data_IF_457294006983
#
_entry.id   IF_457294006983
#
_cell.length_a   1.000
_cell.length_b   1.000
_cell.length_c   1.000
_cell.angle_alpha   90.00
_cell.angle_beta   90.00
_cell.angle_gamma   90.00
#
_symmetry.space_group_name_H-M   'P 1'
#
loop_
_entity.id
_entity.type
_entity.pdbx_description
1 polymer ?
#
# COMPACT_ATOMS: atom_id res chain seq x y z
N UNK A 1 -0.86 -10.85 10.56
CA UNK A 1 -0.54 -11.20 12.40
C UNK A 1 -1.32 -12.63 13.01
N UNK A 2 -2.38 -12.78 12.30
CA UNK A 2 -3.08 -14.28 13.05
C UNK A 2 -2.06 -15.53 12.51
N UNK A 3 -1.91 -15.29 11.19
CA UNK A 3 -0.70 -16.36 10.94
C UNK A 3 0.02 -16.46 11.49
N UNK A 4 0.84 -14.75 11.92
CA UNK A 4 2.04 -14.97 12.08
C UNK A 4 2.21 -15.79 13.41
N UNK A 5 1.02 -15.60 14.85
CA UNK A 5 1.04 -15.87 16.10
C UNK A 5 1.04 -17.33 15.85
N UNK A 6 0.27 -18.21 15.18
CA UNK A 6 0.10 -19.07 14.63
C UNK A 6 1.59 -20.01 14.46
N UNK A 7 1.78 -19.75 13.74
CA UNK A 7 3.55 -20.09 13.58
C UNK A 7 4.80 -19.98 14.85
N UNK A 8 4.14 -18.88 15.51
CA UNK A 8 5.15 -18.64 16.66
C UNK A 8 4.65 -19.76 17.91
N UNK A 9 3.05 -19.99 17.79
CA UNK A 9 2.58 -21.02 19.01
C UNK A 9 3.23 -22.65 18.66
N UNK A 10 3.17 -23.36 17.17
CA UNK A 10 4.17 -23.97 16.62
C UNK A 10 5.45 -23.84 16.81
N UNK A 11 6.16 -22.97 17.29
CA UNK A 11 7.76 -22.70 17.65
C UNK A 11 8.77 -22.18 16.51
N UNK A 12 8.24 -21.48 15.93
CA UNK A 12 8.95 -20.63 14.55
C UNK A 12 8.73 -19.58 15.46
N UNK A 13 10.20 -18.99 14.96
CA UNK A 13 10.63 -17.77 15.23
C UNK A 13 10.37 -16.35 14.19
N UNK A 14 9.18 -15.87 14.27
CA UNK A 14 8.43 -15.27 13.45
C UNK A 14 8.75 -13.79 13.37
N UNK A 15 9.37 -13.08 12.42
CA UNK A 15 9.46 -11.58 12.65
C UNK A 15 8.52 -11.14 11.10
N UNK A 16 7.39 -10.24 12.35
CA UNK A 16 5.92 -9.33 11.46
C UNK A 16 6.82 -8.33 11.13
N UNK A 17 6.73 -7.77 10.04
CA UNK A 17 7.26 -6.46 8.81
C UNK A 17 6.06 -5.88 7.96
N UNK A 18 5.94 -4.84 8.32
CA UNK A 18 4.92 -4.11 7.10
C UNK A 18 5.92 -3.49 6.45
N UNK A 19 5.33 -2.92 4.70
CA UNK A 19 5.45 -2.10 3.98
C UNK A 19 4.28 -0.93 3.82
N UNK A 20 4.80 0.14 4.24
CA UNK A 20 4.08 1.21 3.64
C UNK A 20 4.42 2.39 2.25
N UNK A 21 3.38 2.09 1.55
CA UNK A 21 3.39 3.17 0.51
C UNK A 21 3.63 4.46 0.75
N UNK A 22 4.45 5.22 0.59
CA UNK A 22 4.98 6.55 1.33
C UNK A 22 5.02 7.43 0.29
N UNK A 23 4.65 7.21 -1.22
CA UNK A 23 6.18 7.84 -2.21
C UNK A 23 4.42 7.63 -3.35
N UNK A 24 5.11 8.69 -4.28
CA UNK A 24 4.42 8.55 -5.80
C UNK A 24 3.43 9.22 -5.87
N UNK A 25 3.12 9.02 -7.42
CA UNK A 25 2.11 9.77 -7.70
C UNK A 25 0.40 10.10 -6.86
N UNK A 26 0.35 8.87 -6.38
CA UNK A 26 -0.94 8.91 -5.42
C UNK A 26 -0.78 9.23 -4.18
N UNK A 27 0.16 10.06 -3.63
CA UNK A 27 0.75 10.34 -2.53
C UNK A 27 0.43 12.54 -3.06
N UNK A 28 1.43 12.52 -4.03
CA UNK A 28 1.59 13.91 -4.88
C UNK A 28 -0.44 14.29 -5.06
N UNK A 29 -1.06 13.48 -4.94
CA UNK A 29 -2.19 13.77 -5.40
C UNK A 29 -3.17 14.07 -4.50
N UNK A 30 -2.79 13.34 -3.37
CA UNK A 30 -3.56 14.08 -1.98
C UNK A 30 -3.14 15.00 -1.37
N UNK A 31 -1.34 15.32 -1.56
CA UNK A 31 -0.79 16.81 -1.35
C UNK A 31 -1.85 17.80 -2.31
N UNK A 32 -1.40 17.62 -3.39
CA UNK A 32 -1.78 18.88 -4.73
C UNK A 32 -3.09 19.36 -3.84
N UNK A 33 -4.22 18.49 -3.67
CA UNK A 33 -5.52 18.76 -3.05
C UNK A 33 -5.61 19.54 -2.05
N UNK A 34 -4.43 18.94 -1.10
CA UNK A 34 -4.68 19.91 0.17
C UNK A 34 -4.19 21.22 0.22
N UNK A 35 -3.40 21.38 -0.77
CA UNK A 35 -2.41 22.66 -0.58
C UNK A 35 -3.36 23.50 -1.60
N UNK A 36 -4.44 23.30 -2.46
CA UNK A 36 -5.34 24.10 -3.11
C UNK A 36 -6.45 24.13 -2.42
N UNK A 37 -7.05 22.67 -1.92
CA UNK A 37 -8.36 23.36 -1.59
C UNK A 37 -8.19 23.13 0.31
N UNK A 38 -7.46 22.75 1.00
CA UNK A 38 -7.26 22.65 2.58
C UNK A 38 -7.31 23.22 3.21
N UNK A 39 -7.30 24.86 2.81
CA UNK A 39 -7.07 26.37 3.67
C UNK A 39 -5.68 25.61 5.17
N UNK A 40 -5.37 24.94 5.28
CA UNK A 40 -4.37 24.84 6.10
C UNK A 40 -5.07 23.91 7.50
N UNK A 41 -5.74 23.07 6.75
CA UNK A 41 -6.69 22.36 7.65
C UNK A 41 -5.43 21.09 7.77
N UNK A 42 -6.29 20.83 9.73
CA UNK A 42 -4.67 19.42 9.95
C UNK A 42 -5.80 18.49 10.92
N UNK A 43 -5.43 17.33 10.74
CA UNK A 43 -6.41 16.36 12.03
C UNK A 43 -6.61 17.51 12.89
N UNK A 44 -6.01 17.96 13.52
CA UNK A 44 -6.52 18.69 14.91
C UNK A 44 -7.45 19.70 14.59
N UNK A 45 -7.53 20.48 13.77
CA UNK A 45 -8.28 21.56 13.54
C UNK A 45 -9.83 21.04 12.75
N UNK A 46 -9.66 19.45 12.28
CA UNK A 46 -10.79 19.40 11.38
C UNK A 46 -11.77 18.20 12.62
N UNK A 47 -10.84 17.54 13.50
CA UNK A 47 -10.91 16.57 14.54
C UNK A 47 -11.46 15.64 13.79
N UNK A 48 -10.37 15.14 12.64
CA UNK A 48 -10.47 14.02 12.30
C UNK A 48 -9.26 13.36 12.35
N UNK A 49 -9.36 12.23 12.05
CA UNK A 49 -8.01 11.44 11.88
C UNK A 49 -7.40 11.36 10.82
N UNK A 50 -5.76 11.13 11.07
CA UNK A 50 -4.87 12.10 9.89
C UNK A 50 -4.92 11.24 8.64
N UNK A 51 -4.90 9.94 8.48
CA UNK A 51 -5.49 9.22 7.61
C UNK A 51 -7.00 9.23 6.77
N UNK A 52 -7.49 9.57 7.44
CA UNK A 52 -9.01 10.29 6.86
C UNK A 52 -8.97 11.16 5.94
N UNK A 53 -8.38 12.30 6.67
CA UNK A 53 -7.84 13.20 6.08
C UNK A 53 -7.61 13.56 5.22
N UNK A 54 -6.21 12.67 4.60
CA UNK A 54 -5.53 12.71 3.44
C UNK A 54 -6.49 11.69 2.61
N UNK A 55 -7.02 10.75 3.45
CA UNK A 55 -7.76 10.04 2.26
C UNK A 55 -8.78 11.22 1.47
N UNK A 56 -9.56 11.83 2.19
CA UNK A 56 -10.81 12.67 1.47
C UNK A 56 -9.95 13.73 0.69
N UNK A 57 -8.52 14.40 1.20
CA UNK A 57 -8.19 14.64 0.08
C UNK A 57 -7.42 14.40 -1.20
N UNK A 58 -7.92 12.39 -1.07
CA UNK A 58 -7.45 11.95 -2.41
C UNK A 58 -8.63 11.87 -3.32
N UNK A 59 -9.82 11.94 -2.34
CA UNK A 59 -10.88 11.75 -3.64
C UNK A 59 -11.59 13.27 -3.48
N UNK A 60 -10.96 14.40 -2.98
CA UNK A 60 -10.83 15.73 -3.85
C UNK A 60 -10.65 16.12 -5.11
N UNK A 61 -9.21 15.62 -4.86
CA UNK A 61 -8.55 15.52 -6.30
C UNK A 61 -9.13 14.73 -7.38
N UNK A 62 -9.60 13.22 -7.14
CA UNK A 62 -10.25 12.83 -8.36
C UNK A 62 -11.32 13.31 -8.90
N UNK A 63 -12.24 14.20 -7.91
CA UNK A 63 -13.35 15.23 -8.03
C UNK A 63 -13.15 16.11 -8.98
N UNK A 64 -11.79 16.79 -8.48
CA UNK A 64 -10.97 18.26 -9.08
C UNK A 64 -10.66 17.54 -10.36
N UNK A 65 -9.55 16.34 -10.87
CA UNK A 65 -9.14 16.31 -11.86
C UNK A 65 -10.44 15.73 -12.79
N UNK A 66 -11.71 14.92 -12.45
CA UNK A 66 -12.63 14.22 -13.24
C UNK A 66 -13.15 16.00 -13.93
N UNK A 67 -13.54 16.93 -13.23
CA UNK A 67 -13.87 18.06 -13.71
C UNK A 67 -13.24 18.90 -14.72
N UNK A 68 -11.99 18.80 -14.23
CA UNK A 68 -10.71 19.57 -15.43
C UNK A 68 -10.79 18.67 -16.77
N UNK A 69 -10.78 17.11 -16.81
CA UNK A 69 -11.11 16.43 -18.01
C UNK A 69 -12.30 17.15 -18.73
N UNK A 70 -13.40 16.61 -18.10
CA UNK A 70 -14.68 17.20 -18.54
C UNK A 70 -14.68 18.63 -19.11
N UNK A 71 -14.65 19.97 -18.81
CA UNK A 71 -13.82 20.87 -18.95
C UNK A 71 -13.03 21.11 -20.33
N UNK A 72 -11.62 20.03 -20.27
CA UNK A 72 -10.62 20.36 -21.62
C UNK A 72 -11.72 19.21 -22.92
N UNK A 73 -12.46 18.52 -22.17
CA UNK A 73 -13.38 17.46 -23.47
C UNK A 73 -14.49 18.24 -23.82
N UNK A 74 -14.95 19.58 -23.22
CA UNK A 74 -16.12 20.63 -24.01
C UNK A 74 -15.11 21.40 -24.52
N UNK A 75 -14.30 21.74 -24.82
CA UNK A 75 -13.49 22.66 -25.39
C UNK A 75 -12.59 22.17 -26.60
N UNK A 76 -12.82 21.16 -26.66
CA UNK A 76 -12.84 20.30 -27.99
C UNK A 76 -11.54 19.51 -27.63
N UNK A 77 -11.27 19.17 -26.79
CA UNK A 77 -9.88 18.18 -26.59
C UNK A 77 -10.57 16.60 -26.92
N UNK A 78 -9.84 15.56 -27.42
CA UNK A 78 -10.27 14.05 -27.29
C UNK A 78 -10.30 13.81 -25.66
N UNK A 79 -10.65 12.90 -25.43
CA UNK A 79 -10.79 12.23 -23.73
C UNK A 79 -9.57 11.80 -23.40
N UNK A 80 -8.40 11.34 -24.15
CA UNK A 80 -7.33 10.73 -23.65
C UNK A 80 -6.43 11.81 -23.53
N UNK A 81 -6.12 12.89 -25.11
CA UNK A 81 -5.37 14.03 -24.71
C UNK A 81 -5.97 14.35 -22.85
N UNK A 82 -7.28 14.87 -22.79
CA UNK A 82 -8.12 15.48 -21.72
C UNK A 82 -7.44 15.07 -20.17
N UNK A 83 -7.26 13.76 -20.21
CA UNK A 83 -6.90 13.01 -19.02
C UNK A 83 -5.73 12.87 -19.23
N UNK A 84 -4.51 13.42 -19.96
CA UNK A 84 -3.16 13.08 -20.06
C UNK A 84 -2.89 14.92 -19.57
N UNK A 85 -3.54 15.67 -20.40
CA UNK A 85 -3.16 17.14 -20.10
C UNK A 85 -3.99 18.20 -19.09
N UNK A 86 -4.86 17.34 -17.98
CA UNK A 86 -5.51 17.86 -16.96
C UNK A 86 -4.73 18.43 -15.84
N UNK A 87 -4.87 19.78 -15.42
CA UNK A 87 -3.75 20.59 -14.83
C UNK A 87 -3.35 20.01 -13.09
N UNK A 88 -4.81 19.75 -12.92
CA UNK A 88 -4.63 18.56 -11.09
C UNK A 88 -3.16 17.77 -11.49
N UNK A 89 -3.82 16.90 -12.72
CA UNK A 89 -2.65 15.61 -13.09
C UNK A 89 -1.14 16.13 -13.14
N UNK A 90 -0.88 17.32 -14.09
CA UNK A 90 0.40 17.75 -14.25
C UNK A 90 0.99 18.43 -13.08
N UNK A 91 0.19 19.23 -12.42
CA UNK A 91 0.59 19.54 -10.68
C UNK A 91 0.74 18.34 -10.08
N UNK A 92 0.46 17.42 -9.89
CA UNK A 92 0.79 16.53 -9.19
C UNK A 92 1.98 15.22 -9.63
N UNK A 93 1.99 15.59 -11.11
CA UNK A 93 3.34 15.26 -11.20
C UNK A 93 4.59 16.05 -11.25
N UNK A 94 4.46 17.38 -11.11
CA UNK A 94 5.43 18.31 -10.92
C UNK A 94 5.76 17.95 -9.33
N UNK A 95 4.95 17.72 -8.49
CA UNK A 95 4.85 17.89 -7.25
C UNK A 95 6.50 16.93 -6.78
N UNK A 96 5.62 15.33 -7.73
CA UNK A 96 6.45 14.22 -7.59
C UNK A 96 7.70 14.27 -8.18
N UNK A 97 8.07 14.99 -9.28
CA UNK A 97 9.80 15.30 -9.54
C UNK A 97 10.12 16.20 -8.87
N UNK A 98 9.66 17.08 -8.15
CA UNK A 98 10.08 18.09 -6.99
C UNK A 98 10.45 17.18 -5.81
N UNK A 99 9.67 16.27 -5.05
CA UNK A 99 9.88 15.45 -4.45
C UNK A 99 10.92 14.57 -5.12
N UNK A 100 11.67 14.40 -5.66
CA UNK A 100 12.47 13.14 -6.14
C UNK A 100 14.01 14.15 -6.35
N UNK A 101 13.67 15.43 -6.32
CA UNK A 101 14.89 16.11 -6.49
C UNK A 101 14.75 16.75 -5.07
N UNK A 102 14.07 16.60 -4.41
CA UNK A 102 14.73 17.25 -2.67
C UNK A 102 14.24 18.54 -2.62
N UNK A 103 13.17 18.96 -3.37
CA UNK A 103 12.13 20.44 -2.92
C UNK A 103 12.23 20.35 -1.75
N UNK A 104 12.99 21.66 -0.98
CA UNK A 104 12.60 21.64 0.21
C UNK A 104 11.12 21.54 0.91
N UNK A 105 10.32 22.34 0.08
CA UNK A 105 9.08 22.69 0.60
C UNK A 105 7.79 21.35 0.15
N UNK A 106 7.98 20.70 -0.92
CA UNK A 106 7.68 19.42 -1.10
C UNK A 106 7.85 18.49 -0.24
N UNK A 107 9.22 18.07 0.12
CA UNK A 107 9.49 17.14 1.29
C UNK A 107 8.88 17.19 2.59
N UNK A 108 8.89 18.70 2.89
CA UNK A 108 8.41 19.00 4.24
C UNK A 108 6.79 19.13 4.52
N UNK A 109 6.21 19.06 3.56
CA UNK A 109 4.76 18.97 2.69
C UNK A 109 4.70 17.28 3.35
N UNK A 110 5.20 16.55 2.32
CA UNK A 110 5.15 14.88 2.47
C UNK A 110 5.48 14.58 3.32
N UNK A 111 6.24 15.13 4.53
CA UNK A 111 6.76 14.86 5.67
C UNK A 111 5.33 14.76 7.10
N UNK A 112 4.76 16.09 6.61
CA UNK A 112 3.99 16.40 7.29
C UNK A 112 2.62 15.37 6.97
N UNK A 113 2.10 15.25 5.97
CA UNK A 113 0.67 14.61 5.49
C UNK A 113 1.16 13.15 5.67
N UNK A 114 2.18 12.71 5.54
CA UNK A 114 2.34 10.93 5.53
C UNK A 114 2.51 11.36 7.24
N UNK A 115 3.22 11.46 8.22
CA UNK A 115 3.27 11.91 9.97
C UNK A 115 1.57 11.81 10.03
N UNK A 116 0.99 12.32 9.65
CA UNK A 116 -0.50 12.38 9.85
C UNK A 116 -1.43 10.82 9.35
N UNK A 117 -0.95 10.07 8.51
CA UNK A 117 -0.94 8.93 8.25
C UNK A 117 -0.61 8.03 8.80
N UNK A 118 0.50 7.99 9.16
CA UNK A 118 1.64 7.16 10.16
C UNK A 118 0.50 7.33 11.69
N UNK A 119 0.38 8.06 12.24
CA UNK A 119 -0.51 8.39 13.31
C UNK A 119 -1.46 7.68 13.45
N UNK A 120 -2.58 7.83 12.36
CA UNK A 120 -3.24 7.21 11.69
C UNK A 120 -3.81 5.87 12.05
N UNK A 121 -2.64 4.91 11.14
CA UNK A 121 -2.35 3.45 11.25
C UNK A 121 -1.66 2.90 12.15
N UNK A 122 -1.46 3.69 13.25
CA UNK A 122 -0.86 3.02 14.61
C UNK A 122 -1.93 2.96 15.64
N UNK A 123 -2.85 4.29 15.64
CA UNK A 123 -4.21 4.21 15.78
C UNK A 123 -4.72 2.87 15.50
N UNK A 124 -5.29 2.61 14.09
CA UNK A 124 -6.03 1.28 13.82
C UNK A 124 -5.19 0.41 14.37
N UNK A 125 -3.68 0.20 14.46
CA UNK A 125 -2.95 -0.99 14.34
C UNK A 125 -3.19 -1.48 15.89
N UNK A 126 -3.53 -0.25 17.08
CA UNK A 126 -3.79 -0.50 18.27
C UNK A 126 -4.66 -0.89 18.63
N UNK A 127 -5.49 -0.39 18.08
CA UNK A 127 -7.26 -0.71 18.59
C UNK A 127 -7.53 -2.35 17.65
N UNK A 128 -7.27 -2.62 16.58
CA UNK A 128 -6.81 -3.97 15.97
C UNK A 128 -6.26 -4.77 16.64
N UNK A 129 -5.55 -4.40 18.30
CA UNK A 129 -4.75 -5.39 18.68
C UNK A 129 -3.22 -6.19 17.97
N UNK A 130 -2.76 -5.41 17.30
CA UNK A 130 -1.58 -5.78 15.99
C UNK A 130 -0.61 -5.03 16.23
N UNK A 131 0.38 -5.52 16.14
CA UNK A 131 2.12 -4.82 15.91
C UNK A 131 2.54 -5.32 15.18
N UNK A 132 4.24 -4.50 14.06
CA UNK A 132 5.40 -5.04 13.16
C UNK A 132 6.22 -4.77 14.54
N UNK A 133 6.97 -5.57 13.91
CA UNK A 133 8.64 -5.30 14.60
C UNK A 133 9.12 -4.81 14.08
N UNK A 134 9.15 -4.41 12.69
CA UNK A 134 9.53 -3.65 11.77
C UNK A 134 8.26 -2.61 10.49
N UNK A 135 8.73 -1.56 9.91
CA UNK A 135 8.07 -1.34 9.54
C UNK A 135 9.02 -0.56 8.17
N UNK A 136 8.62 -1.35 7.41
CA UNK A 136 9.59 -0.13 5.79
C UNK A 136 8.41 0.40 5.26
N UNK A 137 9.44 1.67 4.22
CA UNK A 137 8.98 2.68 3.46
C UNK A 137 9.25 2.76 2.19
N UNK A 138 8.43 3.08 1.34
CA UNK A 138 8.76 2.69 0.05
C UNK A 138 9.48 3.63 -0.43
N UNK A 139 9.74 5.12 0.28
CA UNK A 139 10.34 6.12 0.18
C UNK A 139 11.62 6.09 0.28
N UNK A 140 11.88 4.50 0.63
CA UNK A 140 13.47 4.50 1.73
C UNK A 140 14.05 3.37 0.25
N UNK A 141 13.05 2.48 0.19
CA UNK A 141 13.06 0.95 -0.20
C UNK A 141 13.17 1.20 -2.08
N UNK A 142 12.89 2.07 -2.35
CA UNK A 142 12.74 1.63 -4.03
C UNK A 142 14.13 2.27 -5.09
N UNK A 143 14.89 2.99 -4.12
CA UNK A 143 16.29 2.83 -4.62
C UNK A 143 17.24 0.97 -4.57
N UNK A 144 16.39 0.65 -3.95
CA UNK A 144 17.61 -0.99 -4.12
C UNK A 144 17.68 -1.51 -5.25
N UNK A 145 16.29 -1.92 -5.64
CA UNK A 145 16.34 -3.03 -7.25
C UNK A 145 17.20 -2.32 -8.23
N UNK A 146 17.19 -0.85 -8.73
CA UNK A 146 18.23 -0.96 -9.51
C UNK A 146 19.72 -1.23 -9.69
N UNK A 147 20.22 -1.50 -8.27
CA UNK A 147 21.35 -2.62 -8.56
C UNK A 147 21.01 -3.45 -9.17
N UNK A 148 20.21 -4.30 -8.07
CA UNK A 148 20.20 -5.56 -8.82
C UNK A 148 19.82 -5.78 -10.17
N UNK A 149 18.94 -4.22 -10.51
CA UNK A 149 18.45 -4.77 -12.48
C UNK A 149 20.16 -4.53 -12.96
N UNK A 150 21.29 -2.96 -12.45
CA UNK A 150 22.72 -3.19 -12.84
C UNK A 150 23.78 -5.15 -13.09
N UNK A 151 23.32 -5.36 -11.97
CA UNK A 151 24.00 -6.66 -11.92
C UNK A 151 23.14 -7.41 -13.29
N UNK A 152 21.94 -7.36 -13.21
CA UNK A 152 21.66 -8.17 -14.04
C UNK A 152 21.75 -7.86 -15.48
N UNK A 153 22.08 -6.77 -15.82
CA UNK A 153 22.31 -6.37 -17.09
C UNK A 153 23.77 -6.81 -17.42
N UNK A 154 25.10 -6.90 -16.39
CA UNK A 154 25.80 -6.75 -16.75
C UNK A 154 26.53 -8.59 -16.53
N UNK A 155 25.44 -9.65 -16.16
CA UNK A 155 25.23 -10.77 -16.02
C UNK A 155 24.68 -11.57 -17.61
N UNK A 156 24.18 -10.00 -18.29
CA UNK A 156 23.23 -10.93 -19.63
C UNK A 156 21.94 -11.44 -19.37
N UNK A 157 21.65 -11.15 -18.26
CA UNK A 157 19.85 -12.04 -17.82
C UNK A 157 18.94 -10.92 -18.32
N UNK A 158 19.06 -9.35 -18.26
CA UNK A 158 18.62 -8.32 -18.52
C UNK A 158 18.56 -7.64 -20.04
N UNK A 159 18.06 -6.95 -20.78
CA UNK A 159 17.73 -6.48 -21.78
C UNK A 159 17.62 -5.31 -21.73
N UNK A 160 18.75 -4.72 -22.44
CA UNK A 160 18.22 -2.93 -22.37
C UNK A 160 17.77 -2.87 -23.92
N UNK A 161 16.81 -2.13 -24.18
CA UNK A 161 15.90 -1.62 -25.07
C UNK A 161 16.55 -0.58 -26.15
N UNK A 162 16.61 -0.23 -27.37
CA UNK A 162 17.10 1.14 -27.44
C UNK A 162 16.28 2.05 -26.91
N UNK A 163 15.21 2.39 -26.68
CA UNK A 163 14.27 3.46 -26.19
C UNK A 163 14.52 3.79 -24.32
N UNK A 164 16.00 2.66 -24.40
CA UNK A 164 16.36 2.89 -22.79
C UNK A 164 16.25 2.09 -21.32
N UNK A 165 14.91 1.57 -22.02
CA UNK A 165 14.05 0.42 -21.42
C UNK A 165 14.77 -0.69 -21.21
N UNK A 166 14.49 -1.14 -18.91
CA UNK A 166 15.27 -2.89 -19.31
C UNK A 166 14.15 -3.84 -19.03
N UNK A 167 14.44 -4.72 -19.65
CA UNK A 167 13.15 -5.67 -19.51
C UNK A 167 13.93 -7.84 -19.17
N UNK A 168 13.33 -8.07 -18.45
CA UNK A 168 13.30 -9.61 -18.27
C UNK A 168 12.83 -10.22 -19.22
N UNK A 169 13.24 -11.47 -20.33
CA UNK A 169 12.70 -12.60 -21.00
C UNK A 169 12.78 -13.62 -19.90
N UNK A 170 11.35 -13.96 -20.14
CA UNK A 170 10.52 -14.71 -19.18
C UNK A 170 10.01 -15.87 -20.04
N UNK A 171 10.34 -15.68 -21.50
CA UNK A 171 9.10 -16.44 -22.65
C UNK A 171 10.03 -18.00 -22.68
N UNK A 172 10.88 -18.49 -22.52
CA UNK A 172 11.31 -19.80 -21.95
C UNK A 172 10.70 -20.23 -21.03
N UNK A 173 10.37 -19.68 -19.46
CA UNK A 173 9.46 -20.35 -18.42
C UNK A 173 8.26 -19.96 -18.79
N UNK A 174 7.83 -19.33 -20.14
CA UNK A 174 5.97 -19.93 -20.37
C UNK A 174 5.25 -18.13 -19.51
N UNK A 175 6.23 -17.22 -19.17
CA UNK A 175 5.69 -16.13 -18.84
C UNK A 175 6.31 -14.77 -20.11
N UNK A 176 5.52 -14.02 -20.00
CA UNK A 176 5.85 -12.77 -20.85
C UNK A 176 6.72 -11.58 -20.49
N UNK A 177 7.89 -11.46 -21.12
CA UNK A 177 8.78 -10.72 -20.75
C UNK A 177 8.15 -9.35 -20.05
N UNK A 178 9.44 -9.26 -19.06
CA UNK A 178 9.12 -7.88 -17.79
C UNK A 178 9.90 -6.69 -17.71
N UNK A 179 8.64 -5.74 -17.85
CA UNK A 179 9.31 -4.88 -17.74
C UNK A 179 10.24 -4.43 -16.21
N UNK A 180 11.52 -3.66 -16.08
CA UNK A 180 12.23 -3.62 -15.23
C UNK A 180 12.66 -2.10 -14.70
N UNK A 181 12.92 -1.35 -15.90
CA UNK A 181 12.52 0.00 -15.82
C UNK A 181 12.45 0.69 -17.28
N UNK A 182 11.82 1.85 -17.21
CA UNK A 182 10.78 2.37 -17.81
C UNK A 182 12.61 3.56 -18.99
N UNK A 183 12.36 3.98 -19.99
CA UNK A 183 13.26 4.26 -20.96
C UNK A 183 13.62 5.23 -20.77
N UNK A 184 13.14 6.09 -19.25
CA UNK A 184 13.68 7.23 -18.67
C UNK A 184 14.19 7.07 -17.17
N UNK A 185 14.98 5.34 -17.38
CA UNK A 185 15.55 5.28 -15.74
C UNK A 185 14.66 4.88 -14.48
N UNK A 186 13.41 5.12 -14.95
CA UNK A 186 12.54 4.75 -13.66
C UNK A 186 11.67 3.40 -13.00
N UNK A 187 11.86 3.17 -12.01
CA UNK A 187 12.07 2.11 -11.39
C UNK A 187 10.15 1.86 -11.42
N UNK A 188 9.69 0.05 -11.52
CA UNK A 188 8.47 -0.14 -11.77
C UNK A 188 8.27 -1.27 -10.41
N UNK A 189 7.05 -1.41 -10.25
CA UNK A 189 7.04 -1.87 -8.86
C UNK A 189 7.62 -3.54 -8.67
N UNK A 190 7.93 -4.22 -10.01
CA UNK A 190 8.79 -5.21 -9.60
C UNK A 190 10.15 -5.19 -9.14
N UNK A 191 10.78 -4.15 -9.82
CA UNK A 191 12.15 -3.71 -9.13
C UNK A 191 12.45 -3.20 -7.82
N UNK A 192 10.84 -2.59 -7.01
CA UNK A 192 11.51 -2.42 -5.91
C UNK A 192 11.24 -3.54 -5.14
N UNK A 193 10.06 -4.48 -5.43
CA UNK A 193 10.11 -5.54 -5.06
C UNK A 193 11.17 -6.92 -4.84
N UNK A 194 11.80 -6.97 -6.01
CA UNK A 194 13.14 -7.42 -6.04
C UNK A 194 14.01 -6.98 -5.10
N UNK A 195 14.54 -5.78 -4.97
CA UNK A 195 15.87 -4.57 -3.59
C UNK A 195 15.14 -5.33 -2.81
N UNK A 196 13.73 -5.16 -2.47
CA UNK A 196 13.47 -5.26 -1.07
C UNK A 196 13.36 -7.02 -0.81
N UNK A 197 12.94 -7.78 -1.65
CA UNK A 197 13.48 -8.99 -1.06
C UNK A 197 15.10 -9.51 -0.76
N UNK A 198 15.71 -8.73 -1.55
CA UNK A 198 17.32 -9.17 -1.25
C UNK A 198 17.80 -8.18 0.08
N UNK A 199 17.18 -7.04 0.66
CA UNK A 199 17.62 -6.48 1.53
C UNK A 199 16.87 -7.07 2.42
N UNK A 200 16.07 -7.83 3.07
CA UNK A 200 15.21 -8.39 3.83
C UNK A 200 16.50 -10.25 4.28
N UNK A 201 16.45 -10.78 3.15
CA UNK A 201 17.31 -12.00 3.46
C UNK A 201 18.80 -11.51 3.97
N UNK A 202 19.13 -10.32 3.26
CA UNK A 202 20.58 -9.50 3.79
C UNK A 202 20.90 -9.38 5.36
N UNK A 203 19.52 -8.57 5.66
CA UNK A 203 19.12 -8.25 6.62
C UNK A 203 18.87 -9.27 8.00
N UNK A 204 18.70 -10.29 7.71
CA UNK A 204 17.72 -11.53 8.65
C UNK A 204 17.99 -13.05 8.09
N UNK A 205 18.71 -14.07 8.60
CA UNK A 205 18.84 -14.95 8.33
C UNK A 205 17.52 -15.67 8.09
N UNK A 206 16.67 -15.67 7.47
CA UNK A 206 15.27 -16.27 7.38
C UNK A 206 15.47 -17.53 6.33
N UNK A 207 15.07 -18.36 6.86
CA UNK A 207 14.18 -19.68 6.05
C UNK A 207 13.07 -19.32 5.11
N UNK A 208 12.14 -18.82 5.59
CA UNK A 208 10.76 -18.29 4.64
C UNK A 208 10.38 -16.87 4.57
N UNK A 209 10.34 -16.21 3.15
CA UNK A 209 9.58 -14.67 3.79
C UNK A 209 8.13 -15.02 3.14
N UNK A 210 7.11 -15.00 4.03
CA UNK A 210 5.82 -15.05 3.75
C UNK A 210 5.14 -13.78 3.27
N UNK A 211 4.96 -13.41 2.00
CA UNK A 211 3.83 -12.01 1.51
C UNK A 211 2.60 -12.37 1.96
N UNK A 212 1.72 -11.61 2.82
CA UNK A 212 0.48 -11.65 2.65
C UNK A 212 -0.61 -10.77 2.06
N UNK A 213 -0.63 -11.18 0.59
CA UNK A 213 -1.38 -10.34 -0.52
C UNK A 213 -2.20 -10.97 -1.08
N UNK A 214 -3.23 -10.02 -1.74
CA UNK A 214 -4.85 -10.51 -2.33
C UNK A 214 -4.33 -11.39 -3.39
N UNK A 215 -4.68 -12.33 -3.61
CA UNK A 215 -4.65 -13.27 -5.23
C UNK A 215 -4.47 -12.65 -6.36
N UNK A 216 -4.98 -11.43 -6.38
CA UNK A 216 -4.76 -10.75 -7.99
C UNK A 216 -3.32 -10.91 -8.17
N UNK A 217 -2.10 -10.47 -7.01
CA UNK A 217 -0.98 -10.20 -7.37
C UNK A 217 -0.06 -12.42 -7.69
N UNK A 218 -1.06 -12.75 -7.64
CA UNK A 218 -0.23 -14.48 -7.74
C UNK A 218 0.43 -14.35 -9.14
N UNK A 219 0.21 -13.95 -10.02
CA UNK A 219 1.01 -13.88 -11.14
C UNK A 219 2.69 -12.42 -10.95
N UNK A 220 2.52 -11.67 -10.38
CA UNK A 220 3.39 -11.24 -9.83
C UNK A 220 4.66 -11.27 -8.75
N UNK A 221 4.07 -12.02 -7.77
CA UNK A 221 5.05 -12.86 -7.24
C UNK A 221 6.08 -14.47 -7.72
N UNK A 222 4.94 -14.88 -9.09
CA UNK A 222 5.55 -16.13 -9.57
C UNK A 222 6.48 -15.29 -10.60
N UNK A 223 6.52 -14.41 -11.32
CA UNK A 223 7.76 -13.06 -12.02
C UNK A 223 9.07 -13.15 -10.86
N UNK A 224 8.61 -12.47 -9.51
CA UNK A 224 9.65 -12.43 -8.57
C UNK A 224 10.56 -13.10 -8.51
N UNK A 225 9.81 -14.32 -7.90
CA UNK A 225 10.91 -15.74 -7.84
C UNK A 225 11.47 -15.59 -8.78
N UNK A 226 11.10 -16.33 -10.23
CA UNK A 226 11.86 -16.30 -11.08
C UNK A 226 13.03 -15.56 -11.42
N UNK A 227 12.74 -14.45 -11.28
CA UNK A 227 13.73 -13.10 -11.80
C UNK A 227 14.81 -13.31 -10.92
N UNK A 228 14.01 -13.29 -9.34
CA UNK A 228 15.46 -13.64 -7.94
C UNK A 228 16.27 -15.08 -8.73
N UNK A 229 15.53 -16.05 -8.91
CA UNK A 229 16.87 -17.05 -9.20
C UNK A 229 17.38 -17.32 -10.50
N UNK A 230 16.84 -16.86 -11.27
CA UNK A 230 17.65 -16.26 -12.89
C UNK A 230 18.85 -15.43 -12.50
N UNK A 231 18.85 -14.39 -11.10
CA UNK A 231 20.05 -13.71 -10.75
C UNK A 231 20.66 -14.52 -9.54
N UNK A 232 20.31 -15.48 -9.29
CA UNK A 232 21.14 -16.81 -8.81
C UNK A 232 20.89 -16.27 -7.76
N UNK A 233 19.80 -16.28 -6.65
CA UNK A 233 19.97 -16.02 -5.18
C UNK A 233 18.94 -17.61 -4.92
N UNK A 234 20.08 -18.44 -4.36
CA UNK A 234 19.56 -19.49 -3.85
C UNK A 234 17.76 -19.47 -2.88
N UNK A 235 18.25 -18.63 -1.90
CA UNK A 235 16.59 -17.84 -1.22
C UNK A 235 15.39 -18.06 -2.22
N UNK A 236 15.53 -17.79 -3.60
CA UNK A 236 14.41 -17.29 -4.42
C UNK A 236 13.33 -18.46 -3.87
N UNK A 237 13.40 -19.49 -4.00
CA UNK A 237 12.16 -20.79 -3.37
C UNK A 237 11.25 -20.47 -2.13
N UNK A 238 12.35 -19.80 -1.10
CA UNK A 238 11.82 -19.45 0.14
C UNK A 238 10.71 -18.28 0.22
N UNK A 239 10.40 -17.78 -0.52
CA UNK A 239 9.81 -16.84 -0.81
C UNK A 239 8.38 -17.45 -1.33
N UNK A 240 7.37 -17.60 -0.27
CA UNK A 240 5.88 -17.96 -0.29
C UNK A 240 4.80 -16.69 -0.04
N UNK A 241 3.91 -17.04 -1.51
CA UNK A 241 2.75 -16.09 -1.03
C UNK A 241 2.09 -16.56 -0.48
N UNK A 242 1.52 -16.06 0.57
CA UNK A 242 -0.22 -16.36 0.84
C UNK A 242 -1.08 -15.77 0.64
N UNK A 243 -1.51 -16.40 -0.38
CA UNK A 243 -2.53 -15.25 -1.18
C UNK A 243 -4.32 -15.34 -0.31
N UNK A 244 -4.68 -14.38 -0.81
CA UNK A 244 -6.02 -14.28 -0.31
C UNK A 244 -7.03 -13.84 -0.84
N UNK A 245 -8.66 -14.50 -0.90
CA UNK A 245 -9.29 -13.69 -1.77
C UNK A 245 -9.85 -12.47 -1.61
N UNK A 246 -10.15 -12.03 -2.89
CA UNK A 246 -10.05 -10.29 -2.66
C UNK A 246 -11.78 -10.14 -1.71
N UNK A 247 -11.62 -8.93 -0.92
CA UNK A 247 -12.64 -8.51 0.15
C UNK A 247 -13.51 -7.48 -0.96
N UNK A 248 -14.84 -8.23 -1.45
CA UNK A 248 -15.74 -7.18 -1.61
C UNK A 248 -16.78 -6.51 -0.99
N UNK A 249 -17.46 -5.63 -1.17
CA UNK A 249 -18.79 -5.54 -0.66
C UNK A 249 -20.00 -6.17 -1.57
N UNK A 250 -21.43 -6.05 -1.10
CA UNK A 250 -22.24 -6.64 -1.64
C UNK A 250 -22.58 -5.63 -2.65
N UNK A 251 -22.22 -4.42 -3.14
CA UNK A 251 -22.39 -3.64 -4.20
C UNK A 251 -20.90 -3.98 -5.34
N UNK A 252 -20.56 -4.46 -4.98
CA UNK A 252 -18.99 -4.88 -5.77
C UNK A 252 -17.96 -4.29 -5.22
N UNK A 253 -16.62 -4.32 -6.41
CA UNK A 253 -15.19 -3.97 -5.84
C UNK A 253 -14.81 -2.79 -5.06
N UNK A 254 -14.44 -2.52 -3.64
CA UNK A 254 -14.26 -1.59 -3.15
C UNK A 254 -13.25 0.02 -4.27
N UNK A 255 -13.84 0.75 -4.16
CA UNK A 255 -12.86 1.98 -5.49
C UNK A 255 -12.75 3.32 -4.13
N UNK A 256 -11.14 3.13 -3.59
CA UNK A 256 -10.71 4.39 -2.72
C UNK A 256 -11.03 4.90 -4.02
N UNK A 257 -10.69 5.81 -5.44
CA UNK A 257 -10.55 6.93 -5.77
C UNK A 257 -11.96 7.77 -5.76
N UNK A 258 -13.25 6.50 -5.42
CA UNK A 258 -14.42 7.05 -5.37
C UNK A 258 -15.18 7.32 -4.75
N UNK A 259 -14.72 6.80 -3.16
CA UNK A 259 -14.82 7.28 -1.94
C UNK A 259 -15.90 5.84 -1.43
N UNK A 260 -15.92 4.80 -2.19
CA UNK A 260 -16.57 3.49 -1.88
C UNK A 260 -15.75 2.23 -1.43
N UNK A 261 -15.22 2.73 -0.07
CA UNK A 261 -14.58 1.77 0.51
C UNK A 261 -15.11 1.34 1.66
N UNK A 262 -14.96 0.37 2.69
CA UNK A 262 -15.18 0.57 3.87
C UNK A 262 -13.84 0.21 4.56
N UNK A 263 -13.68 1.52 5.36
CA UNK A 263 -12.85 2.13 6.18
C UNK A 263 -12.23 0.71 7.53
N UNK A 264 -11.56 0.10 7.90
CA UNK A 264 -10.70 -0.88 8.63
C UNK A 264 -11.66 -0.32 10.44
N UNK A 265 -11.71 1.12 10.56
CA UNK A 265 -11.94 1.84 11.83
C UNK A 265 -12.88 1.55 11.95
N UNK A 266 -13.78 1.86 10.78
CA UNK A 266 -15.48 1.75 10.63
C UNK A 266 -16.34 -0.01 10.57
N UNK A 267 -15.27 -0.82 10.34
CA UNK A 267 -15.78 -2.24 10.16
C UNK A 267 -15.44 -2.84 11.71
N UNK A 268 -14.40 -2.48 12.30
CA UNK A 268 -13.95 -2.24 13.75
C UNK A 268 -15.44 -1.90 14.89
N UNK A 269 -15.58 -0.74 14.31
CA UNK A 269 -17.05 -0.19 15.06
C UNK A 269 -18.03 -0.72 14.94
N UNK A 270 -18.54 -1.08 14.02
CA UNK A 270 -20.03 -2.14 13.24
C UNK A 270 -19.75 -3.12 13.50
N UNK A 271 -18.59 -4.24 13.80
CA UNK A 271 -18.27 -5.67 14.87
C UNK A 271 -18.76 -5.44 16.33
N UNK A 272 -17.40 -4.41 16.67
CA UNK A 272 -18.35 -3.95 17.89
C UNK A 272 -19.56 -3.45 18.43
N UNK A 273 -19.92 -2.95 18.06
CA UNK A 273 -21.72 -2.82 18.18
C UNK A 273 -22.75 -3.79 17.08
N UNK A 274 -22.38 -4.88 16.68
CA UNK A 274 -23.53 -5.99 16.76
C UNK A 274 -22.86 -7.06 17.82
N UNK A 275 -21.50 -6.85 17.94
CA UNK A 275 -20.80 -7.75 19.27
C UNK A 275 -21.43 -7.32 20.68
N UNK A 276 -22.06 -5.98 20.70
CA UNK A 276 -22.55 -5.40 22.08
C UNK A 276 -23.99 -5.99 21.89
N UNK A 277 -24.82 -5.47 20.60
CA UNK A 277 -26.15 -5.54 20.39
C UNK A 277 -26.45 -7.35 20.84
N UNK A 278 -25.82 -7.98 20.23
CA UNK A 278 -25.98 -9.27 20.30
C UNK A 278 -25.64 -9.84 21.74
N UNK A 279 -24.95 -9.56 22.33
CA UNK A 279 -24.96 -10.16 23.79
C UNK A 279 -25.52 -9.74 24.56
N UNK A 280 -25.95 -8.44 24.64
CA UNK A 280 -27.37 -8.19 25.00
C UNK A 280 -28.31 -8.14 25.20
N UNK A 281 -28.96 -8.36 23.97
CA UNK A 281 -30.11 -9.54 23.60
C UNK A 281 -29.57 -10.69 24.00
N UNK A 282 -28.92 -11.51 24.47
CA UNK A 282 -29.16 -12.94 24.80
C UNK A 282 -28.54 -13.06 26.66
N UNK A 283 -28.60 -11.52 27.52
CA UNK A 283 -29.20 -11.29 28.71
C UNK A 283 -28.50 -12.20 29.58
N UNK A 284 -26.94 -12.29 29.06
CA UNK A 284 -25.69 -12.86 30.07
C UNK A 284 -25.07 -12.38 30.55
N UNK A 285 -25.43 -11.42 30.49
CA UNK A 285 -23.75 -10.12 30.83
C UNK A 285 -24.53 -9.13 31.70
N UNK A 286 -25.84 -9.27 32.63
CA UNK A 286 -26.32 -8.64 33.46
C UNK A 286 -24.98 -8.70 34.60
N UNK A 287 -24.51 -9.50 35.06
CA UNK A 287 -23.61 -9.57 36.35
C UNK A 287 -22.15 -8.80 36.55
N UNK A 288 -21.96 -8.38 35.14
CA UNK A 288 -20.47 -7.71 34.70
C UNK A 288 -20.76 -6.24 34.78
N UNK A 289 -19.83 -5.36 35.26
CA UNK A 289 -19.82 -4.05 35.04
C UNK A 289 -19.84 -3.68 33.83
N UNK A 290 -19.91 -2.32 33.61
CA UNK A 290 -20.37 -1.51 32.36
C UNK A 290 -18.80 -1.80 31.50
N UNK A 291 -17.32 -1.47 32.47
CA UNK A 291 -16.11 -1.73 31.87
C UNK A 291 -15.43 -3.28 31.06
N UNK A 292 -16.22 -4.14 32.23
CA UNK A 292 -16.12 -5.56 31.45
C UNK A 292 -17.35 -6.04 30.59
N UNK A 293 -18.25 -5.48 30.61
CA UNK A 293 -19.45 -5.49 29.52
C UNK A 293 -18.47 -5.04 28.14
N UNK A 294 -17.97 -3.95 28.34
CA UNK A 294 -16.78 -2.70 27.13
C UNK A 294 -15.63 -4.04 26.84
N UNK A 295 -15.05 -4.43 27.93
CA UNK A 295 -13.75 -5.14 27.45
C UNK A 295 -14.29 -6.52 26.86
N UNK A 296 -15.38 -7.02 27.15
CA UNK A 296 -15.89 -8.10 26.64
C UNK A 296 -16.78 -8.19 24.91
N UNK A 297 -16.94 -7.09 24.69
CA UNK A 297 -17.67 -7.03 23.30
C UNK A 297 -16.58 -6.55 22.27
N UNK A 298 -15.28 -6.09 23.03
CA UNK A 298 -14.02 -5.95 22.11
C UNK A 298 -13.53 -6.65 21.67
N UNK A 299 -13.45 -7.97 22.78
CA UNK A 299 -12.72 -8.75 22.70
C UNK A 299 -13.54 -10.19 21.56
N UNK A 300 -15.19 -10.54 21.41
CA UNK A 300 -15.52 -10.98 20.95
C UNK A 300 -15.52 -10.17 19.34
N UNK A 301 -16.05 -8.62 18.97
CA UNK A 301 -15.76 -8.33 17.98
C UNK A 301 -14.36 -8.36 17.32
N UNK A 302 -13.47 -8.36 17.95
CA UNK A 302 -12.20 -8.49 17.39
C UNK A 302 -11.30 -9.58 17.08
N UNK A 303 -11.78 -10.96 17.96
CA UNK A 303 -11.94 -12.05 18.01
C UNK A 303 -12.83 -12.34 15.98
N UNK A 304 -13.92 -12.29 16.06
CA UNK A 304 -14.46 -12.79 15.17
C UNK A 304 -13.73 -11.48 13.36
N UNK A 305 -13.12 -10.60 13.66
CA UNK A 305 -12.33 -10.08 12.25
C UNK A 305 -11.21 -10.75 12.49
N UNK A 306 -10.83 -10.99 13.03
CA UNK A 306 -9.19 -11.91 12.96
C UNK A 306 -9.68 -12.90 12.85
N UNK A 307 -10.56 -13.76 12.68
CA UNK A 307 -10.87 -15.25 12.73
C UNK A 307 -11.05 -15.20 11.31
#
# INVERSE_FOLDING_TARGET
WSVAKLLEVCGHNVMKVNLVNDRGIHICKSMYAWKVLGNGETPQSSGKKGDHLVGDYYVAFNNLYKKEVDELVADGMSKEEAEKNAPSLKAAQEMLFKWENGDAEIVELWKTMNGWVYEGFDKTYADLGISFDRTYYESQTYLFGKALVQKGLEAGIFEKQEDGSVWCDLTADGLDRKLLLRGDGTSVYMTQDLGTAEQRFAEYSLDEHIYVVGNEQNYHFQVLKLILGKLGFDWADSIYHLSYGMVELPEGKMKSREGTVVDADDLIAAMYNTAKETSLELGKIDNLSAEEQDALFKMISLGALKY
#
